data_IF_442254466374
#
_entry.id   IF_442254466374
#
_cell.length_a   1.000
_cell.length_b   1.000
_cell.length_c   1.000
_cell.angle_alpha   90.00
_cell.angle_beta   90.00
_cell.angle_gamma   90.00
#
_symmetry.space_group_name_H-M   'P 1'
#
loop_
_entity.id
_entity.type
_entity.pdbx_description
1 polymer ?
#
# COMPACT_ATOMS: atom_id res chain seq x y z
N UNK A 1 -1.42 7.80 35.30
CA UNK A 1 -0.76 7.47 34.12
C UNK A 1 -1.54 8.26 33.11
N UNK A 2 -1.50 9.33 32.45
CA UNK A 2 -2.37 10.51 31.63
C UNK A 2 -2.76 9.04 30.55
N UNK A 3 -3.98 9.26 30.22
CA UNK A 3 -4.36 8.69 29.11
C UNK A 3 -3.83 9.07 27.62
N UNK A 4 -2.83 8.54 27.20
CA UNK A 4 -2.46 8.88 26.05
C UNK A 4 -3.09 8.59 24.70
N UNK A 5 -3.70 9.19 23.94
CA UNK A 5 -4.46 9.25 22.53
C UNK A 5 -4.18 7.87 21.60
N UNK A 6 -5.37 7.15 21.90
CA UNK A 6 -4.74 5.49 21.32
C UNK A 6 -4.60 6.09 19.77
N UNK A 7 -3.84 5.99 19.05
CA UNK A 7 -3.60 5.97 17.71
C UNK A 7 -4.29 4.66 17.03
N UNK A 8 -4.79 4.56 15.74
CA UNK A 8 -5.49 3.85 15.08
C UNK A 8 -4.91 3.32 13.96
N UNK A 9 -4.77 2.21 13.30
CA UNK A 9 -4.43 1.67 12.33
C UNK A 9 -5.85 1.27 11.65
N UNK A 10 -6.40 1.43 10.50
CA UNK A 10 -7.58 1.85 9.84
C UNK A 10 -7.53 0.95 8.49
N UNK A 11 -8.27 -0.19 8.39
CA UNK A 11 -7.93 -0.66 6.76
C UNK A 11 -9.40 -0.53 6.21
N UNK A 12 -9.09 0.27 4.99
CA UNK A 12 -10.37 0.80 4.17
C UNK A 12 -10.48 -0.64 2.31
N UNK A 13 -11.07 -0.86 1.76
CA UNK A 13 -10.84 -1.60 0.55
C UNK A 13 -12.44 -0.79 0.21
N UNK A 14 -11.75 -0.63 -1.15
CA UNK A 14 -12.70 0.17 -2.30
C UNK A 14 -13.44 0.59 -1.63
N UNK A 15 -12.51 1.80 -0.81
CA UNK A 15 -13.18 3.08 -0.08
C UNK A 15 -14.48 2.60 1.20
N UNK A 16 -14.05 1.55 1.48
CA UNK A 16 -15.34 1.43 2.72
C UNK A 16 -14.29 0.73 3.98
N UNK A 17 -14.78 1.14 5.17
CA UNK A 17 -14.02 0.63 6.59
C UNK A 17 -14.29 -0.83 6.63
N UNK A 18 -12.89 -1.50 6.57
CA UNK A 18 -13.27 -3.51 6.99
C UNK A 18 -12.50 -3.68 8.36
N UNK A 19 -11.62 -2.79 8.80
CA UNK A 19 -10.96 -3.26 9.99
C UNK A 19 -10.48 -2.18 10.47
N UNK A 20 -10.08 -2.06 12.39
CA UNK A 20 -9.85 -0.98 12.99
C UNK A 20 -8.88 -1.43 13.92
N UNK A 21 -7.78 -1.36 14.82
CA UNK A 21 -6.76 -1.55 15.31
C UNK A 21 -6.05 -0.74 15.97
N UNK A 22 -6.13 -0.79 17.56
CA UNK A 22 -5.75 0.15 18.38
C UNK A 22 -3.65 -0.07 18.29
N UNK A 23 -2.69 1.07 18.12
CA UNK A 23 -1.45 1.27 18.31
C UNK A 23 -1.33 1.24 19.54
N UNK A 24 -0.82 0.72 20.14
CA UNK A 24 -0.16 0.72 21.63
C UNK A 24 1.41 1.03 21.32
N UNK A 25 1.95 0.95 20.70
CA UNK A 25 2.99 1.52 20.21
C UNK A 25 3.08 2.63 19.13
N UNK A 26 3.93 3.98 18.96
CA UNK A 26 3.75 5.01 18.18
C UNK A 26 4.90 4.31 16.95
N UNK A 27 4.52 4.61 16.02
CA UNK A 27 5.14 4.29 14.75
C UNK A 27 6.62 5.16 14.64
N UNK A 28 7.91 4.77 14.45
CA UNK A 28 9.20 5.59 14.83
C UNK A 28 9.65 5.85 13.45
N UNK A 29 9.60 6.96 13.35
CA UNK A 29 10.47 7.05 12.13
C UNK A 29 11.74 6.25 11.86
N UNK A 30 12.30 5.29 10.82
CA UNK A 30 13.21 4.76 10.42
C UNK A 30 14.05 5.35 9.23
N UNK A 31 15.31 5.69 9.74
CA UNK A 31 16.16 6.69 8.62
C UNK A 31 16.44 5.27 7.68
N UNK A 32 16.74 6.02 6.27
CA UNK A 32 17.01 4.59 5.43
C UNK A 32 16.30 3.55 4.78
N UNK A 33 14.86 3.29 5.30
CA UNK A 33 13.91 2.46 4.63
C UNK A 33 14.01 2.93 3.07
N UNK A 34 13.83 1.71 1.99
CA UNK A 34 13.00 2.06 0.97
C UNK A 34 12.04 1.40 1.08
N UNK A 35 11.16 2.16 0.52
CA UNK A 35 9.60 1.32 0.08
C UNK A 35 10.07 0.05 -0.95
N UNK A 36 9.68 -0.97 -1.05
CA UNK A 36 9.26 -1.98 -1.81
C UNK A 36 7.77 -1.78 -2.70
N UNK A 37 7.80 -2.30 -3.67
CA UNK A 37 6.21 -2.62 -4.09
C UNK A 37 6.40 -4.01 -5.13
N UNK A 38 5.45 -4.70 -4.57
CA UNK A 38 5.18 -5.64 -5.69
C UNK A 38 5.72 -6.90 -4.87
N UNK A 39 6.38 -7.39 -3.60
CA UNK A 39 7.14 -7.88 -2.00
C UNK A 39 7.20 -7.58 -1.65
N UNK A 40 7.52 -8.29 -0.06
CA UNK A 40 7.92 -8.46 0.89
C UNK A 40 9.88 -8.29 0.93
N UNK A 41 10.04 -7.69 1.98
CA UNK A 41 11.27 -7.95 2.65
C UNK A 41 11.47 -9.16 3.92
N UNK A 42 12.43 -9.88 3.79
CA UNK A 42 12.00 -11.00 4.85
C UNK A 42 14.05 -11.11 5.24
N UNK A 43 14.59 -10.66 6.05
CA UNK A 43 16.23 -10.92 6.36
C UNK A 43 16.86 -10.37 5.10
N UNK A 44 16.83 -9.31 4.99
CA UNK A 44 17.21 -8.71 3.80
C UNK A 44 17.16 -9.19 2.38
N UNK A 45 16.34 -10.27 2.38
CA UNK A 45 16.18 -11.19 1.24
C UNK A 45 14.82 -10.43 0.74
N UNK A 46 14.73 -10.22 -0.86
CA UNK A 46 13.38 -10.32 -1.16
C UNK A 46 12.72 -12.09 -0.91
N UNK A 47 11.69 -11.59 -0.45
CA UNK A 47 10.78 -12.67 -0.55
C UNK A 47 9.32 -12.28 -0.85
N UNK A 48 8.05 -13.31 -0.55
CA UNK A 48 6.79 -13.01 -1.25
C UNK A 48 6.52 -11.81 -1.94
N UNK A 49 6.53 -12.87 -3.28
CA UNK A 49 6.55 -11.81 -4.56
C UNK A 49 4.72 -11.97 -4.74
N UNK A 50 4.29 -10.57 -5.48
CA UNK A 50 3.03 -10.14 -5.97
C UNK A 50 3.16 -10.47 -7.64
N UNK A 51 2.67 -11.62 -8.00
CA UNK A 51 2.96 -11.82 -9.80
C UNK A 51 1.73 -11.31 -10.05
N UNK A 52 0.62 -9.79 -10.12
CA UNK A 52 -0.04 -9.05 -10.44
C UNK A 52 -0.15 -7.90 -10.74
N UNK A 53 -0.73 -7.37 -11.29
CA UNK A 53 -0.72 -5.81 -11.47
C UNK A 53 -0.91 -4.45 -10.20
N UNK A 54 -0.48 -4.02 -9.54
CA UNK A 54 -0.58 -2.68 -8.85
C UNK A 54 -0.48 -1.40 -9.45
N UNK A 55 -1.24 -0.40 -9.66
CA UNK A 55 -1.31 0.93 -10.13
C UNK A 55 -1.81 1.91 -8.89
N UNK A 56 -1.37 3.02 -8.94
CA UNK A 56 -2.41 4.57 -8.28
C UNK A 56 -1.28 4.18 -7.14
N UNK A 57 -0.41 3.93 -6.40
CA UNK A 57 0.63 3.81 -5.49
C UNK A 57 0.48 4.91 -5.01
N UNK A 58 0.19 5.42 -3.54
CA UNK A 58 0.41 7.08 -3.24
C UNK A 58 0.61 7.02 -2.10
N UNK A 59 1.51 7.56 -1.35
CA UNK A 59 1.60 7.81 0.47
C UNK A 59 1.91 8.93 0.84
N UNK A 60 1.20 9.05 1.82
CA UNK A 60 0.63 10.23 1.74
C UNK A 60 1.34 10.81 3.95
N UNK A 61 1.96 12.00 4.13
CA UNK A 61 2.63 12.32 5.28
C UNK A 61 1.36 12.37 6.65
N UNK A 62 0.71 12.32 6.36
CA UNK A 62 -0.67 12.46 7.26
C UNK A 62 -1.79 11.14 6.99
N UNK A 63 -1.96 10.55 8.15
CA UNK A 63 -3.79 10.10 7.95
C UNK A 63 -4.60 10.83 7.43
N UNK A 64 -5.67 9.65 6.43
CA UNK A 64 -6.22 10.59 5.85
C UNK A 64 -7.78 10.38 6.51
N UNK A 65 -8.57 11.06 6.41
CA UNK A 65 -10.26 11.04 6.57
C UNK A 65 -11.04 10.22 6.03
N UNK A 66 -11.76 10.08 6.55
CA UNK A 66 -12.92 8.55 5.74
C UNK A 66 -13.00 9.00 4.14
N UNK A 67 -13.71 10.19 4.54
CA UNK A 67 -14.31 11.56 2.98
C UNK A 67 -13.05 11.31 1.93
N UNK A 68 -11.73 11.39 2.61
CA UNK A 68 -11.07 11.52 1.30
C UNK A 68 -10.19 10.33 1.14
N UNK A 69 -10.46 9.43 1.66
CA UNK A 69 -10.49 8.04 1.32
C UNK A 69 -11.20 7.50 0.28
N UNK A 70 -12.73 7.94 0.94
CA UNK A 70 -13.68 6.89 -0.21
C UNK A 70 -13.53 8.28 -1.94
N UNK A 71 -13.15 9.62 -1.73
CA UNK A 71 -12.83 10.30 -2.93
C UNK A 71 -11.84 9.80 -3.60
N UNK A 72 -10.93 9.36 -2.84
CA UNK A 72 -9.26 8.53 -3.66
C UNK A 72 -9.69 7.17 -3.94
N UNK A 73 -10.55 6.84 -3.64
CA UNK A 73 -10.83 5.20 -3.94
C UNK A 73 -11.71 5.41 -5.47
N UNK A 74 -12.74 6.28 -5.12
CA UNK A 74 -13.36 6.72 -6.31
C UNK A 74 -12.56 7.30 -7.49
N UNK A 75 -11.58 7.81 -7.37
CA UNK A 75 -10.64 8.26 -8.19
C UNK A 75 -9.97 6.95 -9.02
N UNK A 76 -8.63 6.27 -7.99
CA UNK A 76 -8.50 5.38 -8.24
C UNK A 76 -9.28 4.37 -8.95
N UNK A 77 -10.29 3.91 -9.04
CA UNK A 77 -11.27 3.03 -9.47
C UNK A 77 -11.86 3.37 -10.93
N UNK A 78 -11.95 5.15 -11.02
CA UNK A 78 -11.67 5.39 -12.93
C UNK A 78 -11.50 4.40 -13.81
N UNK A 79 -11.58 3.79 -15.08
CA UNK A 79 -10.63 3.14 -15.88
C UNK A 79 -9.84 4.22 -16.23
N UNK A 80 -8.71 3.66 -16.02
CA UNK A 80 -7.61 3.99 -16.60
C UNK A 80 -7.22 3.46 -18.47
N UNK A 81 -6.80 3.75 -19.42
CA UNK A 81 -6.41 2.84 -20.27
C UNK A 81 -5.22 2.32 -20.22
N UNK A 82 -5.64 1.00 -20.31
CA UNK A 82 -4.65 -0.14 -19.92
C UNK A 82 -3.80 0.05 -21.10
N UNK A 83 -2.69 0.41 -20.95
CA UNK A 83 -1.74 0.30 -22.36
C UNK A 83 -1.18 -1.13 -22.12
N UNK A 84 -1.93 -1.92 -23.19
CA UNK A 84 -1.43 -3.92 -22.44
C UNK A 84 -0.28 -3.98 -22.76
N UNK A 85 0.81 -4.22 -21.69
CA UNK A 85 1.80 -4.69 -21.59
C UNK A 85 2.03 -5.81 -22.91
N UNK A 86 2.46 -5.24 -23.77
CA UNK A 86 3.27 -6.33 -24.99
C UNK A 86 4.55 -7.06 -24.72
N UNK A 87 4.43 -8.03 -24.01
CA UNK A 87 5.45 -8.73 -24.13
C UNK A 87 6.00 -9.36 -25.44
N UNK A 88 7.20 -8.35 -25.05
CA UNK A 88 8.42 -8.68 -26.41
C UNK A 88 8.66 -9.98 -26.60
N UNK A 89 8.48 -11.24 -26.94
CA UNK A 89 8.90 -12.58 -26.81
C UNK A 89 10.74 -12.48 -27.14
N UNK A 90 10.98 -13.38 -26.62
CA UNK A 90 12.46 -13.72 -25.96
C UNK A 90 13.02 -15.08 -25.18
N UNK A 91 12.16 -16.20 -25.52
CA UNK A 91 12.62 -17.60 -24.99
C UNK A 91 13.93 -17.56 -25.57
N UNK A 92 14.81 -18.06 -24.89
CA UNK A 92 16.21 -18.32 -25.71
C UNK A 92 16.62 -19.38 -24.50
N UNK A 93 16.59 -20.75 -24.81
CA UNK A 93 16.72 -21.88 -23.90
C UNK A 93 18.40 -21.83 -24.98
N UNK A 94 19.07 -22.12 -23.34
CA UNK A 94 20.27 -22.70 -23.67
C UNK A 94 20.30 -24.34 -22.36
#
# INVERSE_FOLDING_TARGET
MPEGKVNECLLYVNGHKEAARSLTTPLVHIDGIRLVLGRGMWDHKRDHAWDDQIEDVKVFQQALSEAEITDEAKKSNEPKASAAFKSAGGFMAF
#
